data_IF_865456788181
#
_entry.id   IF_865456788181
#
_cell.length_a   1.000
_cell.length_b   1.000
_cell.length_c   1.000
_cell.angle_alpha   90.00
_cell.angle_beta   90.00
_cell.angle_gamma   90.00
#
_symmetry.space_group_name_H-M   'P 1'
#
loop_
_entity.id
_entity.type
_entity.pdbx_description
1 polymer ?
#
# COMPACT_ATOMS: atom_id res chain seq x y z
N UNK A 1 -2.50 13.93 7.32
CA UNK A 1 -2.38 13.54 5.73
C UNK A 1 -1.36 14.58 5.25
N UNK A 2 -0.09 14.42 4.97
CA UNK A 2 0.88 15.26 4.15
C UNK A 2 0.47 15.44 2.72
N UNK A 3 -0.10 16.45 2.39
CA UNK A 3 -0.33 16.95 0.89
C UNK A 3 1.05 16.73 0.68
N UNK A 4 1.41 15.84 -0.57
CA UNK A 4 2.06 15.67 -1.13
C UNK A 4 2.17 16.89 -2.21
N UNK A 5 3.30 17.99 -2.22
CA UNK A 5 2.96 19.08 -2.90
C UNK A 5 3.37 18.80 -3.89
N UNK A 6 2.46 19.10 -5.13
CA UNK A 6 2.77 19.22 -6.60
C UNK A 6 4.26 19.67 -7.18
N UNK A 7 5.19 18.47 -7.72
CA UNK A 7 6.84 18.74 -7.47
C UNK A 7 6.70 19.40 -9.28
N UNK A 8 7.15 20.07 -9.44
CA UNK A 8 7.26 20.67 -11.07
C UNK A 8 8.51 20.07 -12.19
N UNK A 9 7.84 19.67 -13.00
CA UNK A 9 8.81 19.19 -14.22
C UNK A 9 10.41 19.36 -14.10
N UNK A 10 10.44 20.36 -13.96
CA UNK A 10 12.15 21.41 -13.82
C UNK A 10 12.73 21.07 -12.46
N UNK A 11 11.86 20.68 -11.18
CA UNK A 11 12.32 20.56 -9.81
C UNK A 11 12.72 19.27 -10.11
N UNK A 12 11.71 18.39 -10.41
CA UNK A 12 11.88 16.90 -10.55
C UNK A 12 13.39 16.99 -11.52
N UNK A 13 13.76 17.42 -12.89
CA UNK A 13 15.23 17.28 -13.17
C UNK A 13 16.31 18.07 -11.94
N UNK A 14 16.04 18.61 -11.12
CA UNK A 14 17.15 19.76 -10.60
C UNK A 14 17.26 18.50 -8.94
N UNK A 15 15.96 17.95 -8.62
CA UNK A 15 16.39 16.60 -7.52
C UNK A 15 16.90 15.36 -8.07
N UNK A 16 16.82 15.13 -9.62
CA UNK A 16 17.05 13.72 -9.82
C UNK A 16 18.65 14.26 -9.99
N UNK A 17 19.43 15.02 -10.28
CA UNK A 17 20.72 15.50 -10.84
C UNK A 17 21.92 15.76 -9.55
N UNK A 18 20.85 16.54 -8.19
CA UNK A 18 21.55 16.15 -7.15
C UNK A 18 21.75 14.74 -6.48
N UNK A 19 20.58 13.89 -7.01
CA UNK A 19 20.36 12.18 -6.19
C UNK A 19 21.66 11.67 -7.18
N UNK A 20 21.94 12.18 -7.81
CA UNK A 20 23.75 10.95 -8.09
C UNK A 20 24.93 12.54 -8.25
N UNK A 21 24.60 13.62 -7.13
CA UNK A 21 25.76 14.43 -6.58
C UNK A 21 25.61 14.68 -5.60
N UNK A 22 26.94 14.60 -4.51
CA UNK A 22 27.38 14.94 -3.29
C UNK A 22 26.92 16.49 -3.11
N UNK A 23 26.82 16.85 -3.90
CA UNK A 23 27.07 18.44 -4.63
C UNK A 23 27.13 19.13 -5.80
N UNK A 24 26.36 19.96 -6.10
CA UNK A 24 26.63 21.03 -7.46
C UNK A 24 26.29 22.27 -6.96
N UNK A 25 26.72 22.92 -8.15
CA UNK A 25 26.85 24.37 -8.28
C UNK A 25 25.49 24.80 -9.29
N UNK A 26 24.81 26.19 -9.30
CA UNK A 26 24.25 26.41 -10.22
C UNK A 26 23.85 26.16 -11.60
N UNK A 27 25.02 26.83 -12.01
CA UNK A 27 25.58 26.46 -13.57
C UNK A 27 24.81 25.05 -14.07
N UNK A 28 25.62 23.87 -13.32
CA UNK A 28 25.21 22.35 -13.41
C UNK A 28 23.78 22.34 -13.29
N UNK A 29 23.45 22.60 -12.74
CA UNK A 29 21.40 22.76 -11.91
C UNK A 29 20.67 23.57 -13.28
N UNK A 30 21.44 24.96 -13.62
CA UNK A 30 20.81 25.57 -15.20
C UNK A 30 20.74 24.52 -16.44
N UNK A 31 21.64 23.87 -16.43
CA UNK A 31 22.23 22.90 -17.38
C UNK A 31 21.32 21.70 -17.75
N UNK A 32 20.78 21.13 -16.60
CA UNK A 32 20.49 20.22 -16.39
C UNK A 32 19.08 20.47 -16.57
N UNK A 33 18.40 21.36 -16.25
CA UNK A 33 17.10 22.30 -16.13
C UNK A 33 16.44 22.62 -17.85
N UNK A 34 17.19 22.40 -18.35
CA UNK A 34 16.96 23.22 -19.81
C UNK A 34 16.36 24.75 -19.87
N UNK A 35 16.62 25.48 -18.53
CA UNK A 35 15.49 26.51 -18.33
C UNK A 35 16.72 27.54 -18.66
N UNK A 36 15.78 28.60 -18.55
CA UNK A 36 16.92 30.37 -18.43
C UNK A 36 17.12 30.30 -17.01
N UNK A 37 18.25 30.93 -16.14
CA UNK A 37 18.79 31.60 -15.33
C UNK A 37 17.56 31.77 -14.20
N UNK A 38 16.84 32.89 -14.58
CA UNK A 38 15.52 33.23 -13.83
C UNK A 38 14.70 32.58 -13.18
N UNK A 39 14.44 31.32 -14.18
CA UNK A 39 13.35 30.75 -13.80
C UNK A 39 14.03 29.44 -13.14
N UNK A 40 14.83 29.08 -13.39
CA UNK A 40 16.02 28.06 -12.62
C UNK A 40 16.31 28.52 -10.85
N UNK A 41 16.35 29.69 -10.86
CA UNK A 41 16.41 30.38 -9.79
C UNK A 41 15.49 30.84 -8.65
N UNK A 42 14.17 30.63 -9.62
CA UNK A 42 12.85 30.81 -8.82
C UNK A 42 12.46 29.16 -8.60
N UNK A 43 12.63 28.00 -9.30
CA UNK A 43 12.31 26.59 -9.03
C UNK A 43 13.36 26.18 -7.81
N UNK A 44 14.58 26.64 -8.09
CA UNK A 44 15.80 26.18 -7.05
C UNK A 44 15.42 27.03 -5.24
N UNK A 45 14.95 27.72 -5.59
CA UNK A 45 14.70 28.89 -4.22
C UNK A 45 13.39 27.98 -3.73
N UNK A 46 12.07 27.67 -4.70
CA UNK A 46 11.12 26.71 -3.99
C UNK A 46 11.76 25.40 -3.75
N UNK A 47 12.56 24.77 -4.14
CA UNK A 47 12.97 23.73 -3.56
C UNK A 47 13.87 23.51 -2.33
N UNK A 48 14.29 24.98 -2.14
CA UNK A 48 14.96 25.23 -0.68
C UNK A 48 13.90 25.37 0.01
N UNK A 49 12.93 26.40 0.18
CA UNK A 49 11.66 26.68 0.70
C UNK A 49 10.93 25.19 1.13
N UNK A 50 10.43 24.60 0.37
CA UNK A 50 9.88 23.20 0.72
C UNK A 50 11.38 22.44 1.48
N UNK A 51 12.23 22.42 1.72
CA UNK A 51 12.70 22.12 2.17
C UNK A 51 13.49 20.70 1.79
N UNK A 52 13.52 20.43 0.37
CA UNK A 52 13.93 19.83 0.01
C UNK A 52 15.46 19.39 -0.56
N UNK A 53 16.16 21.09 -0.63
CA UNK A 53 17.16 21.49 -1.28
C UNK A 53 18.06 22.41 -0.34
N UNK A 54 19.50 22.24 0.38
CA UNK A 54 19.98 22.71 1.15
C UNK A 54 21.24 23.62 0.25
N UNK A 55 21.08 25.17 0.71
CA UNK A 55 22.32 25.82 -0.07
C UNK A 55 23.25 25.99 0.81
N UNK A 56 24.59 25.73 0.14
CA UNK A 56 25.66 25.79 1.53
C UNK A 56 26.55 27.22 0.28
N UNK A 57 26.46 28.15 0.73
CA UNK A 57 27.45 29.23 -0.35
C UNK A 57 27.16 28.95 -1.66
N UNK A 58 27.87 28.58 -2.83
CA UNK A 58 27.44 28.88 -3.75
C UNK A 58 26.72 27.50 -3.95
N UNK A 59 27.16 26.05 -3.17
CA UNK A 59 26.41 24.86 -3.33
C UNK A 59 25.27 24.53 -3.20
N UNK A 60 24.54 23.61 -3.83
CA UNK A 60 23.63 22.66 -3.44
C UNK A 60 23.50 21.59 -2.97
N UNK A 61 22.73 20.82 -2.49
CA UNK A 61 22.75 19.97 -1.92
C UNK A 61 21.35 18.86 -1.58
N UNK A 62 21.05 17.47 -1.89
CA UNK A 62 19.76 17.08 -1.07
C UNK A 62 19.63 17.27 0.71
N UNK A 63 18.74 17.47 1.27
CA UNK A 63 18.30 17.72 2.30
C UNK A 63 17.87 15.87 2.88
N UNK A 64 17.85 15.69 3.85
CA UNK A 64 17.24 14.48 4.60
C UNK A 64 16.17 14.06 3.82
N UNK A 65 14.73 15.29 3.81
CA UNK A 65 13.83 15.59 2.99
C UNK A 65 13.86 14.91 1.17
N UNK A 66 15.20 15.51 0.87
CA UNK A 66 15.30 15.85 -0.34
C UNK A 66 15.83 14.18 -1.13
N UNK A 67 16.44 13.62 0.09
CA UNK A 67 16.94 12.10 -0.42
C UNK A 67 15.91 11.53 -0.54
N UNK A 68 14.75 11.39 0.47
CA UNK A 68 14.05 10.58 0.98
C UNK A 68 12.72 10.90 -0.25
N UNK A 69 12.73 11.99 -0.91
CA UNK A 69 12.00 12.34 -2.20
C UNK A 69 12.53 11.97 -3.26
N UNK A 70 13.99 12.41 -3.82
CA UNK A 70 14.62 11.59 -4.90
C UNK A 70 14.90 10.34 -4.91
N UNK A 71 14.61 9.62 -4.12
CA UNK A 71 14.41 7.88 -3.89
C UNK A 71 13.74 7.49 -4.43
N UNK A 72 12.14 7.94 -4.72
CA UNK A 72 11.10 7.59 -5.24
C UNK A 72 11.11 7.98 -6.41
N UNK A 73 11.70 8.18 -7.29
CA UNK A 73 11.73 9.07 -8.63
C UNK A 73 12.70 7.70 -9.43
N UNK A 74 11.87 7.12 -10.61
CA UNK A 74 12.20 6.39 -11.58
C UNK A 74 13.30 7.50 -12.16
N UNK A 75 14.82 6.42 -12.19
CA UNK A 75 15.87 7.58 -12.33
C UNK A 75 15.67 7.54 -14.32
N UNK A 76 14.95 6.70 -14.74
CA UNK A 76 15.23 6.93 -16.38
C UNK A 76 14.07 7.70 -16.79
N UNK A 77 12.26 7.80 -15.95
CA UNK A 77 11.51 8.65 -16.49
C UNK A 77 11.58 9.85 -16.06
N UNK A 78 12.31 9.79 -14.92
CA UNK A 78 12.12 11.28 -14.56
C UNK A 78 10.89 11.79 -13.14
N UNK A 79 9.97 10.73 -12.94
CA UNK A 79 8.83 10.60 -12.47
C UNK A 79 8.86 9.76 -11.14
N UNK A 80 7.94 10.11 -10.32
CA UNK A 80 7.68 9.08 -9.39
C UNK A 80 7.01 7.71 -9.73
N UNK A 81 7.84 6.77 -9.24
CA UNK A 81 7.86 5.49 -9.59
C UNK A 81 6.22 4.80 -8.69
N UNK A 82 5.13 4.18 -9.64
CA UNK A 82 4.29 3.52 -9.20
C UNK A 82 4.51 2.04 -8.42
N UNK A 83 4.70 2.20 -7.05
CA UNK A 83 4.25 1.34 -6.10
C UNK A 83 3.21 0.57 -5.76
N UNK A 84 3.78 -0.92 -5.79
CA UNK A 84 2.96 -2.06 -5.52
C UNK A 84 2.49 -1.43 -3.61
N UNK A 85 1.01 -1.61 -3.81
CA UNK A 85 0.21 -1.21 -1.99
C UNK A 85 0.47 -2.42 -1.35
N UNK A 86 1.45 -2.41 -0.09
CA UNK A 86 1.70 -2.92 0.98
C UNK A 86 0.48 -3.38 2.38
N UNK A 87 0.57 -4.44 2.27
CA UNK A 87 -0.54 -4.79 3.40
C UNK A 87 -0.41 -6.21 3.98
N UNK A 88 -1.36 -6.30 4.93
CA UNK A 88 -1.79 -7.37 6.03
C UNK A 88 -3.08 -7.96 5.18
N UNK A 89 -2.99 -9.13 4.88
CA UNK A 89 -4.63 -10.41 5.38
C UNK A 89 -4.43 -10.95 6.23
N UNK A 90 -5.60 -10.49 7.26
CA UNK A 90 -5.67 -11.55 8.48
C UNK A 90 -6.49 -12.44 8.53
N UNK A 91 -6.07 -13.72 8.37
CA UNK A 91 -6.72 -15.15 8.88
C UNK A 91 -6.86 -15.37 10.34
N UNK A 92 -8.43 -14.81 10.91
CA UNK A 92 -8.63 -14.76 12.22
C UNK A 92 -9.77 -15.99 12.17
N UNK A 93 -9.25 -17.27 13.00
CA UNK A 93 -9.99 -18.65 12.94
C UNK A 93 -10.91 -18.64 14.79
N UNK A 94 -11.82 -19.20 14.76
CA UNK A 94 -12.42 -19.26 15.81
C UNK A 94 -13.23 -20.77 15.78
N UNK A 95 -12.95 -21.38 17.02
CA UNK A 95 -14.11 -22.78 16.94
C UNK A 95 -15.24 -22.19 18.06
N UNK A 96 -16.12 -22.55 17.16
CA UNK A 96 -17.85 -22.80 17.78
C UNK A 96 -18.72 -23.54 17.20
N UNK A 97 -19.12 -23.75 18.35
CA UNK A 97 -20.37 -25.02 17.99
C UNK A 97 -19.63 -26.19 17.53
N UNK A 98 -18.17 -26.24 18.07
CA UNK A 98 -17.51 -27.88 17.17
C UNK A 98 -17.03 -27.49 15.92
N UNK A 99 -17.50 -26.26 15.10
CA UNK A 99 -17.02 -25.66 14.14
C UNK A 99 -16.06 -24.78 13.85
N UNK A 100 -15.44 -24.42 12.67
CA UNK A 100 -13.86 -23.44 12.48
C UNK A 100 -14.53 -22.70 11.50
N UNK A 101 -15.19 -21.36 12.37
CA UNK A 101 -15.29 -19.87 12.00
C UNK A 101 -14.17 -19.16 11.55
N UNK A 102 -14.54 -18.20 10.42
CA UNK A 102 -13.27 -17.60 10.50
C UNK A 102 -13.96 -16.24 10.43
N UNK A 103 -12.96 -15.19 10.57
CA UNK A 103 -13.84 -13.47 10.55
C UNK A 103 -13.52 -12.95 9.33
N UNK A 104 -14.69 -12.58 8.49
CA UNK A 104 -14.66 -12.04 7.17
C UNK A 104 -15.32 -10.66 7.06
N UNK A 105 -14.96 -9.79 5.93
CA UNK A 105 -15.30 -8.86 5.84
C UNK A 105 -16.20 -8.83 5.01
N UNK A 106 -17.45 -8.20 4.62
CA UNK A 106 -18.46 -7.55 3.58
C UNK A 106 -17.41 -6.23 3.31
N UNK A 107 -17.40 -6.03 2.34
CA UNK A 107 -17.09 -4.53 2.06
C UNK A 107 -18.24 -3.65 1.25
N UNK A 108 -17.94 -2.21 2.07
CA UNK A 108 -18.83 -0.96 2.05
C UNK A 108 -18.61 -0.48 1.42
N UNK A 109 -17.56 -0.12 0.41
CA UNK A 109 -16.57 0.92 -0.68
C UNK A 109 -16.37 0.54 -1.58
N UNK A 110 -15.96 1.32 -2.62
CA UNK A 110 -15.73 1.38 -3.88
C UNK A 110 -14.03 1.21 -3.72
N UNK A 111 -13.10 -0.06 -4.43
CA UNK A 111 -13.79 -0.43 -5.62
C UNK A 111 -14.33 -2.37 -4.53
N UNK A 112 -14.83 -3.63 -5.24
CA UNK A 112 -15.49 -4.24 -4.84
C UNK A 112 -16.79 -4.11 -4.16
N UNK A 113 -17.49 -3.04 -4.17
CA UNK A 113 -18.69 -2.94 -3.38
C UNK A 113 -19.79 -4.28 -2.86
N UNK A 114 -19.70 -5.00 -1.39
CA UNK A 114 -20.28 -5.61 -1.35
C UNK A 114 -19.28 -7.12 -1.55
N UNK A 115 -18.20 -7.23 -2.01
CA UNK A 115 -17.63 -8.15 -1.75
C UNK A 115 -16.80 -8.14 -0.59
N UNK A 116 -16.89 -9.96 -0.01
CA UNK A 116 -16.96 -10.47 0.88
C UNK A 116 -15.29 -11.11 0.78
N UNK A 117 -14.41 -10.93 1.86
CA UNK A 117 -13.08 -11.40 2.44
C UNK A 117 -12.39 -11.53 3.36
N UNK A 118 -11.37 -12.20 3.44
CA UNK A 118 -10.83 -11.56 4.82
C UNK A 118 -10.68 -10.58 5.34
N UNK A 119 -10.60 -9.91 6.77
CA UNK A 119 -10.17 -8.25 6.99
C UNK A 119 -8.49 -7.88 6.30
N UNK A 120 -8.32 -6.97 5.75
CA UNK A 120 -6.99 -6.07 5.34
C UNK A 120 -6.68 -5.26 5.75
N UNK A 121 -5.61 -4.66 5.98
CA UNK A 121 -5.42 -3.35 6.11
C UNK A 121 -3.74 -3.17 5.55
N UNK A 122 -3.78 -1.72 5.13
CA UNK A 122 -2.64 -1.24 4.46
C UNK A 122 -1.18 -0.37 5.81
N UNK A 123 -0.03 -1.25 5.51
CA UNK A 123 1.08 -0.70 6.34
C UNK A 123 1.67 0.90 6.84
N UNK A 124 1.42 1.29 7.81
CA UNK A 124 1.60 2.58 8.11
C UNK A 124 3.21 2.93 7.83
N UNK A 125 3.68 4.07 7.59
CA UNK A 125 4.89 4.62 7.36
C UNK A 125 5.79 4.33 8.87
N UNK A 126 6.96 3.37 8.94
CA UNK A 126 7.25 3.13 10.27
C UNK A 126 6.88 1.84 11.31
N UNK A 127 5.37 1.40 10.18
CA UNK A 127 5.09 0.45 11.32
C UNK A 127 5.32 -0.94 10.92
N UNK A 128 5.96 -1.59 12.14
CA UNK A 128 6.31 -3.51 11.48
C UNK A 128 4.78 -4.22 10.95
N UNK A 129 4.99 -5.01 10.19
CA UNK A 129 4.04 -6.14 9.85
C UNK A 129 3.22 -6.37 11.03
N UNK A 130 3.69 -6.77 12.32
CA UNK A 130 2.59 -7.46 13.44
C UNK A 130 2.08 -5.88 13.80
N UNK A 131 2.55 -4.94 14.16
CA UNK A 131 1.74 -3.59 14.77
C UNK A 131 1.11 -3.73 13.65
N UNK A 132 0.85 -3.58 12.40
CA UNK A 132 -0.11 -3.38 11.42
C UNK A 132 -1.60 -4.39 11.48
N UNK A 133 -1.05 -5.47 11.64
CA UNK A 133 -2.06 -6.78 12.31
C UNK A 133 -2.84 -6.45 12.85
N UNK A 134 -2.41 -6.23 13.81
CA UNK A 134 -2.89 -5.93 15.31
C UNK A 134 -4.08 -4.95 15.43
N UNK A 135 -3.18 -3.05 14.86
CA UNK A 135 -3.92 -2.20 14.84
C UNK A 135 -5.67 -2.51 14.00
N UNK A 136 -4.86 -3.68 12.53
CA UNK A 136 -6.38 -3.09 11.87
C UNK A 136 -6.98 -4.00 12.17
N UNK A 137 -6.92 -5.01 12.92
CA UNK A 137 -7.91 -6.37 13.76
C UNK A 137 -8.74 -5.51 14.90
N UNK A 138 -7.83 -3.87 15.69
CA UNK A 138 -8.25 -3.90 16.83
C UNK A 138 -9.27 -2.70 16.14
N UNK A 139 -9.26 -1.70 14.93
CA UNK A 139 -9.73 -0.48 14.51
C UNK A 139 -11.38 -0.96 13.78
N UNK A 140 -11.15 -2.12 12.78
CA UNK A 140 -11.82 -2.44 12.28
C UNK A 140 -12.95 -3.34 13.06
N UNK A 141 -12.78 -3.73 13.88
CA UNK A 141 -13.73 -5.45 14.28
C UNK A 141 -13.77 -5.65 16.36
N UNK A 142 -12.54 -4.47 16.75
CA UNK A 142 -12.78 -4.20 18.47
C UNK A 142 -11.76 -5.72 18.86
N UNK A 143 -11.65 -6.84 18.37
CA UNK A 143 -10.82 -7.87 18.36
C UNK A 143 -9.28 -7.38 19.01
N UNK A 144 -8.59 -8.43 19.89
CA UNK A 144 -7.13 -8.34 20.07
C UNK A 144 -7.33 -9.14 19.85
N UNK A 145 -5.54 -10.01 19.26
CA UNK A 145 -4.70 -11.30 18.97
C UNK A 145 -3.41 -10.77 18.85
N UNK A 146 -2.34 -11.95 19.32
CA UNK A 146 -1.37 -11.92 18.30
C UNK A 146 -1.12 -12.94 17.14
N UNK A 147 -0.22 -12.41 16.10
CA UNK A 147 -0.59 -13.00 15.14
C UNK A 147 0.55 -13.93 14.65
N UNK A 148 0.49 -14.89 14.27
CA UNK A 148 1.99 -15.65 13.27
C UNK A 148 1.78 -15.43 11.16
N UNK A 149 3.16 -15.29 11.27
CA UNK A 149 3.60 -15.12 9.57
C UNK A 149 3.16 -15.94 8.96
N UNK A 150 2.63 -15.99 7.65
CA UNK A 150 2.26 -17.73 7.26
C UNK A 150 2.58 -17.78 5.68
N UNK A 151 2.60 -16.08 5.07
CA UNK A 151 3.32 -15.63 3.80
C UNK A 151 3.39 -14.85 3.17
N UNK A 152 3.37 -14.90 2.07
CA UNK A 152 3.17 -13.39 1.32
C UNK A 152 2.00 -14.18 -0.23
N UNK A 153 1.15 -12.95 0.12
CA UNK A 153 0.30 -12.67 -1.56
C UNK A 153 0.43 -11.60 -2.61
N UNK A 154 1.46 -11.61 -3.33
CA UNK A 154 1.18 -11.20 -4.57
C UNK A 154 -0.19 -11.09 -5.21
N UNK A 155 -0.92 -10.19 -5.24
CA UNK A 155 -1.87 -9.85 -6.00
C UNK A 155 -1.90 -8.71 -7.37
N UNK A 156 -2.25 -9.02 -8.46
CA UNK A 156 -2.16 -8.39 -9.36
C UNK A 156 -3.63 -7.70 -10.16
N UNK A 157 -4.54 -6.91 -10.40
CA UNK A 157 -5.79 -6.92 -10.60
C UNK A 157 -5.42 -6.18 -11.83
N UNK A 158 -6.26 -7.15 -12.65
CA UNK A 158 -6.40 -6.49 -14.44
C UNK A 158 -7.61 -5.84 -14.64
N UNK A 159 -8.05 -4.81 -15.34
CA UNK A 159 -9.44 -4.99 -15.92
C UNK A 159 -9.52 -5.52 -17.24
N UNK A 160 -10.76 -6.34 -17.63
CA UNK A 160 -11.08 -7.26 -18.40
C UNK A 160 -11.39 -6.09 -19.65
N UNK A 161 -11.94 -5.36 -19.71
CA UNK A 161 -12.41 -3.97 -20.96
C UNK A 161 -10.99 -3.26 -21.47
N UNK A 162 -9.62 -3.24 -20.10
CA UNK A 162 -8.82 -2.05 -21.05
C UNK A 162 -7.65 -3.48 -20.88
N UNK A 163 -7.73 -4.05 -20.66
CA UNK A 163 -6.12 -5.16 -20.35
C UNK A 163 -5.36 -4.33 -19.50
N UNK A 164 -5.59 -3.19 -19.08
CA UNK A 164 -4.74 -2.60 -17.67
C UNK A 164 -4.69 -3.33 -16.58
N UNK A 165 -3.22 -3.46 -15.53
CA UNK A 165 -3.22 -3.53 -14.34
C UNK A 165 -4.26 -2.05 -13.31
N UNK A 166 -5.13 -2.62 -12.91
CA UNK A 166 -5.81 -1.71 -12.24
C UNK A 166 -5.03 -1.05 -10.53
N UNK A 167 -4.72 -2.83 -10.08
CA UNK A 167 -4.38 -2.67 -8.98
C UNK A 167 -3.34 -3.98 -8.71
N UNK A 168 -2.49 -3.41 -7.85
CA UNK A 168 -0.92 -4.44 -7.34
C UNK A 168 -0.62 -3.75 -5.79
N UNK A 169 -1.12 -5.58 -5.50
CA UNK A 169 -0.83 -5.68 -4.02
C UNK A 169 0.33 -7.11 -3.17
N UNK A 170 0.83 -6.27 -2.40
CA UNK A 170 1.75 -7.54 -1.59
C UNK A 170 0.94 -7.47 -0.44
N UNK A 171 0.44 -8.63 -0.33
CA UNK A 171 0.03 -9.06 1.32
C UNK A 171 0.59 -10.14 1.82
N UNK A 172 0.90 -9.67 3.26
CA UNK A 172 1.72 -10.37 4.11
C UNK A 172 0.21 -11.02 4.99
N UNK A 173 0.55 -12.69 4.67
CA UNK A 173 -0.67 -13.26 5.37
C UNK A 173 -0.02 -13.08 6.80
N UNK A 174 -1.36 -13.16 7.97
CA UNK A 174 -1.39 -13.39 8.70
C UNK A 174 -2.21 -14.03 9.68
N UNK A 175 -1.84 -15.20 10.60
CA UNK A 175 -2.97 -15.93 11.14
C UNK A 175 -2.99 -16.21 12.51
N UNK A 176 -3.99 -16.08 13.09
CA UNK A 176 -4.78 -16.14 14.46
C UNK A 176 -5.94 -17.38 14.94
N UNK A 177 -5.88 -17.81 15.84
CA UNK A 177 -6.55 -18.35 16.27
C UNK A 177 -6.52 -18.23 17.56
N UNK A 178 -6.76 -16.95 18.47
CA UNK A 178 -6.42 -16.69 19.96
C UNK A 178 -6.87 -15.39 19.69
N UNK A 179 -8.29 -15.11 19.23
CA UNK A 179 -8.19 -13.48 19.40
C UNK A 179 -9.81 -13.60 19.98
N UNK A 180 -9.31 -12.51 21.36
CA UNK A 180 -10.55 -11.98 21.99
C UNK A 180 -11.34 -10.85 22.12
N UNK A 181 -12.16 -10.40 22.79
CA UNK A 181 -13.02 -9.50 23.08
C UNK A 181 -14.03 -9.67 22.24
N UNK A 182 -15.22 -8.09 21.94
CA UNK A 182 -16.39 -8.17 21.37
C UNK A 182 -16.19 -7.54 20.04
N UNK A 183 -16.87 -8.83 19.22
CA UNK A 183 -16.55 -8.16 17.92
C UNK A 183 -17.92 -6.84 17.42
N UNK A 184 -16.95 -6.23 16.76
CA UNK A 184 -17.52 -5.04 16.32
C UNK A 184 -18.82 -5.78 15.03
N UNK A 185 -20.18 -5.71 14.60
CA UNK A 185 -20.75 -5.83 13.46
C UNK A 185 -20.28 -5.19 12.48
N UNK A 186 -19.89 -3.88 12.73
CA UNK A 186 -19.86 -2.93 11.42
C UNK A 186 -18.91 -2.07 11.22
N UNK A 187 -18.09 -1.30 10.76
CA UNK A 187 -17.10 -0.28 10.90
C UNK A 187 -17.18 0.70 9.34
N UNK A 188 -16.48 1.69 9.10
CA UNK A 188 -16.68 2.71 8.51
C UNK A 188 -16.41 2.01 7.18
N UNK A 189 -15.50 0.79 6.98
CA UNK A 189 -15.51 -0.06 5.66
C UNK A 189 -16.19 -0.95 5.05
N UNK A 190 -17.10 -1.50 6.18
CA UNK A 190 -17.98 -2.60 5.30
C UNK A 190 -18.90 -2.73 6.93
N UNK A 191 -18.73 -4.28 7.11
CA UNK A 191 -19.31 -5.22 8.17
C UNK A 191 -18.42 -6.57 8.11
N UNK A 192 -18.43 -6.85 10.07
CA UNK A 192 -17.54 -7.81 10.07
C UNK A 192 -18.78 -9.42 10.17
N UNK A 193 -18.65 -10.45 9.98
CA UNK A 193 -19.28 -11.87 10.65
C UNK A 193 -18.19 -13.13 10.55
N UNK A 194 -18.87 -13.58 11.44
CA UNK A 194 -17.75 -14.85 11.62
C UNK A 194 -18.89 -16.07 10.78
N UNK A 195 -18.11 -16.66 9.91
CA UNK A 195 -18.06 -17.94 8.64
C UNK A 195 -17.71 -18.93 8.77
N UNK A 196 -18.46 -19.70 8.59
CA UNK A 196 -17.52 -21.48 8.15
C UNK A 196 -17.18 -20.86 6.45
N UNK A 197 -16.28 -21.93 5.75
CA UNK A 197 -15.98 -22.34 4.58
C UNK A 197 -17.04 -22.39 3.65
N UNK A 198 -18.10 -23.51 4.32
CA UNK A 198 -19.30 -24.08 3.77
C UNK A 198 -20.09 -22.79 3.47
N UNK A 199 -20.57 -22.22 4.19
CA UNK A 199 -21.44 -20.54 4.15
C UNK A 199 -20.70 -19.79 3.11
N UNK A 200 -19.66 -19.33 2.83
CA UNK A 200 -18.63 -19.15 2.09
C UNK A 200 -18.89 -19.51 0.50
N UNK A 201 -18.81 -21.01 0.20
CA UNK A 201 -18.96 -21.64 -0.98
C UNK A 201 -20.31 -21.09 -1.61
N UNK A 202 -21.35 -20.74 -0.86
CA UNK A 202 -22.68 -20.26 -1.27
C UNK A 202 -22.67 -18.47 -1.48
N UNK A 203 -21.58 -18.11 -0.86
CA UNK A 203 -21.75 -16.36 -1.29
C UNK A 203 -21.80 -15.78 -2.65
N UNK A 204 -21.91 -15.33 -3.67
CA UNK A 204 -21.65 -15.23 -4.72
C UNK A 204 -21.05 -13.96 -4.84
N UNK A 205 -20.59 -13.21 -3.97
CA UNK A 205 -19.59 -12.26 -4.04
C UNK A 205 -18.46 -12.14 -3.34
N UNK A 206 -17.46 -12.81 -4.09
CA UNK A 206 -15.97 -13.22 -2.96
C UNK A 206 -14.83 -12.61 -3.76
N UNK A 207 -14.05 -12.33 -3.27
CA UNK A 207 -12.76 -12.07 -3.82
C UNK A 207 -12.30 -13.12 -4.76
N UNK A 208 -12.01 -12.90 -6.31
CA UNK A 208 -11.10 -14.02 -6.59
C UNK A 208 -9.78 -14.45 -6.50
N UNK A 209 -9.63 -15.77 -6.28
CA UNK A 209 -8.51 -16.28 -5.24
C UNK A 209 -8.57 -16.70 -3.63
N UNK A 210 -9.78 -15.83 -3.08
CA UNK A 210 -10.31 -15.81 -1.62
C UNK A 210 -9.74 -17.36 -1.50
N UNK A 211 -9.79 -18.57 -1.91
CA UNK A 211 -9.56 -20.01 -1.20
C UNK A 211 -8.76 -20.36 -1.09
N UNK A 212 -7.57 -19.86 -1.73
CA UNK A 212 -6.27 -19.65 -2.06
C UNK A 212 -5.31 -19.29 -1.38
N UNK A 213 -6.14 -18.14 -1.17
CA UNK A 213 -5.07 -17.02 0.37
C UNK A 213 -5.81 -17.55 0.91
N UNK A 214 -7.12 -18.08 2.02
CA UNK A 214 -7.46 -18.71 2.86
C UNK A 214 -6.30 -19.54 3.23
N UNK A 215 -6.33 -21.01 2.51
CA UNK A 215 -5.82 -21.82 2.58
C UNK A 215 -4.31 -21.78 2.64
N UNK A 216 -3.16 -21.20 1.88
CA UNK A 216 -2.28 -20.57 2.08
C UNK A 216 -1.85 -19.77 3.63
N UNK A 217 -2.75 -19.03 3.84
CA UNK A 217 -2.60 -18.02 5.62
C UNK A 217 -2.90 -19.45 6.55
N UNK A 218 -3.58 -20.29 6.63
CA UNK A 218 -4.22 -21.31 7.59
C UNK A 218 -2.68 -22.05 7.58
N UNK A 219 -2.11 -22.99 6.50
CA UNK A 219 -1.19 -23.60 6.54
C UNK A 219 0.16 -23.65 6.45
N UNK A 220 0.42 -22.01 5.92
CA UNK A 220 1.89 -21.05 6.34
C UNK A 220 2.44 -21.40 5.59
N UNK A 221 3.82 -21.08 5.24
CA UNK A 221 4.85 -20.75 4.28
C UNK A 221 4.46 -20.38 2.81
N UNK A 222 3.33 -20.09 2.26
CA UNK A 222 3.05 -20.03 1.38
C UNK A 222 3.88 -18.37 0.64
N UNK A 223 4.29 -18.95 -0.69
CA UNK A 223 4.23 -17.94 -1.38
C UNK A 223 3.19 -17.84 -3.19
N UNK A 224 2.54 -17.01 -2.77
CA UNK A 224 1.40 -16.99 -3.97
C UNK A 224 1.80 -15.39 -5.01
N UNK A 225 1.53 -15.91 -6.10
CA UNK A 225 2.14 -14.54 -7.06
C UNK A 225 0.90 -15.23 -8.15
N UNK A 226 -0.27 -14.29 -8.12
CA UNK A 226 -1.19 -14.23 -9.03
C UNK A 226 -2.04 -13.20 -10.06
N UNK A 227 -2.50 -13.21 -11.24
CA UNK A 227 -3.16 -12.47 -11.50
C UNK A 227 -4.71 -12.29 -11.90
N UNK A 228 -5.80 -11.63 -11.50
CA UNK A 228 -6.86 -11.45 -11.31
C UNK A 228 -7.65 -10.58 -12.46
N UNK A 229 -8.68 -11.18 -12.75
CA UNK A 229 -9.34 -10.51 -13.55
C UNK A 229 -10.74 -10.15 -13.34
N UNK A 230 -11.05 -8.31 -12.91
CA UNK A 230 -12.04 -8.16 -12.96
C UNK A 230 -12.88 -7.52 -14.23
N UNK A 231 -14.06 -7.09 -14.48
CA UNK A 231 -15.25 -6.41 -15.63
C UNK A 231 -15.07 -4.91 -14.51
N UNK A 232 -15.53 -4.00 -15.46
CA UNK A 232 -15.80 -2.96 -14.46
C UNK A 232 -17.44 -2.49 -13.58
N UNK A 233 -18.12 -3.53 -13.74
CA UNK A 233 -19.13 -3.96 -12.72
C UNK A 233 -18.87 -4.84 -11.65
N UNK A 234 -17.64 -5.59 -11.64
CA UNK A 234 -17.14 -6.04 -10.28
C UNK A 234 -15.61 -4.81 -9.62
N UNK A 235 -15.68 -4.05 -10.25
CA UNK A 235 -14.22 -3.38 -10.02
C UNK A 235 -15.08 -1.83 -9.19
#
# INVERSE_FOLDING_TARGET
>A
MSHEVQIHEAQTKILRELLFLPETNFASLQKVSGLESDHVKFHIKRLVELGYVEKQGAKYRLSIKGKEYANKLDTDAGVIERQPKVAVLLIVERKHDGQKQYLLQERRKHPYFGYWGAPTGKIRWGESILETASRELAEETGLSASFEYRGINHERVRHTGTGEFVEDKIFHLMFTNNATGSMKSEFDGGRNAWRTMAEMKREPKKYKGFYEEMEAGIEGGAFLEHVQEYSKEEF
#
